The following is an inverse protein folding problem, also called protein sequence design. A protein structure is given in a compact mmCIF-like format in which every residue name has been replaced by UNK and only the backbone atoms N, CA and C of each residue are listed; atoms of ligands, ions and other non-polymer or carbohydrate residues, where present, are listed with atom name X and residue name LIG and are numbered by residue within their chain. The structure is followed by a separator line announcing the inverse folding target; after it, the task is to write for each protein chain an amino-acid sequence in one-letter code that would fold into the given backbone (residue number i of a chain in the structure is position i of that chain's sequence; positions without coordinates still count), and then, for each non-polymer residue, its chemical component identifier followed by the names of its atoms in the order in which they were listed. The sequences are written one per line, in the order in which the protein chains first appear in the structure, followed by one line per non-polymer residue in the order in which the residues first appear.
data_IF_155499246520
#
_entry.id   IF_155499246520
#
_cell.length_a   1.000
_cell.length_b   1.000
_cell.length_c   1.000
_cell.angle_alpha   90.00
_cell.angle_beta   90.00
_cell.angle_gamma   90.00
#
_symmetry.space_group_name_H-M   'P 1'
#
loop_
_entity.id
_entity.type
_entity.pdbx_description
1 polymer ?
#
# COMPACT_ATOMS: atom_id res chain seq x y z
N UNK A 1 18.41 -48.20 -41.24
CA UNK A 1 17.02 -48.50 -41.05
C UNK A 1 16.94 -48.12 -39.37
N UNK A 2 17.51 -48.58 -38.48
CA UNK A 2 17.97 -48.58 -36.81
C UNK A 2 17.75 -46.80 -36.70
N UNK A 3 18.98 -46.02 -37.62
CA UNK A 3 19.25 -45.01 -37.30
C UNK A 3 18.12 -43.35 -37.72
N UNK A 4 17.69 -44.30 -38.56
CA UNK A 4 16.45 -43.10 -38.86
C UNK A 4 15.05 -43.57 -37.88
N UNK A 5 14.78 -44.53 -36.97
CA UNK A 5 13.65 -44.58 -35.81
C UNK A 5 13.93 -43.74 -34.77
N UNK A 6 15.57 -43.78 -34.62
CA UNK A 6 15.51 -42.96 -33.49
C UNK A 6 15.79 -41.16 -33.53
N UNK A 7 16.00 -41.06 -34.61
CA UNK A 7 15.66 -39.40 -34.92
C UNK A 7 14.38 -39.20 -34.72
N UNK A 8 13.03 -39.84 -34.96
CA UNK A 8 11.89 -40.07 -35.26
C UNK A 8 11.55 -40.07 -33.89
N UNK A 9 11.89 -41.06 -32.90
CA UNK A 9 11.66 -41.32 -31.51
C UNK A 9 11.62 -40.00 -30.38
N UNK A 10 13.16 -39.14 -30.79
CA UNK A 10 14.11 -37.95 -30.67
C UNK A 10 12.96 -36.65 -30.89
N UNK A 11 12.61 -36.87 -31.62
CA UNK A 11 11.69 -35.53 -32.60
C UNK A 11 10.43 -35.45 -31.65
N UNK A 12 9.88 -36.60 -31.27
CA UNK A 12 8.33 -36.93 -30.89
C UNK A 12 8.75 -36.52 -29.36
N UNK A 13 9.62 -36.97 -28.79
CA UNK A 13 9.67 -36.89 -27.13
C UNK A 13 9.85 -35.09 -26.59
N UNK A 14 10.40 -34.26 -28.11
CA UNK A 14 10.57 -33.01 -27.83
C UNK A 14 8.94 -32.03 -27.39
N UNK A 15 7.88 -33.18 -28.74
CA UNK A 15 6.56 -32.72 -28.59
C UNK A 15 5.93 -32.52 -27.45
N UNK A 16 6.08 -33.50 -26.55
CA UNK A 16 5.12 -34.03 -25.62
C UNK A 16 5.72 -33.40 -23.99
N UNK A 17 6.33 -32.41 -24.26
CA UNK A 17 6.72 -31.90 -22.86
C UNK A 17 5.15 -30.45 -22.68
N UNK A 18 4.28 -30.88 -22.36
CA UNK A 18 3.35 -29.92 -22.21
C UNK A 18 3.92 -29.17 -20.94
N UNK A 19 4.66 -28.01 -21.36
CA UNK A 19 4.57 -26.99 -20.05
C UNK A 19 3.83 -26.49 -19.66
N UNK A 20 3.91 -27.03 -18.15
CA UNK A 20 2.14 -26.82 -17.57
C UNK A 20 2.60 -25.57 -17.23
N UNK A 21 2.77 -24.85 -17.99
CA UNK A 21 2.58 -23.01 -17.26
C UNK A 21 1.02 -23.39 -17.10
N UNK A 22 0.73 -23.57 -15.56
CA UNK A 22 -0.37 -23.04 -14.50
C UNK A 22 -1.14 -22.16 -15.36
N UNK A 23 -2.24 -22.58 -16.42
CA UNK A 23 -3.39 -21.34 -16.83
C UNK A 23 -3.49 -20.26 -15.23
N UNK A 24 -2.89 -18.93 -15.59
CA UNK A 24 -3.06 -18.30 -14.37
C UNK A 24 -4.24 -17.81 -14.74
N UNK A 25 -5.07 -17.77 -16.04
CA UNK A 25 -6.38 -16.96 -15.75
C UNK A 25 -7.31 -18.26 -15.71
N UNK A 26 -7.01 -19.42 -15.03
CA UNK A 26 -8.26 -20.20 -14.78
C UNK A 26 -9.13 -20.76 -16.06
N UNK A 27 -8.64 -20.12 -17.41
CA UNK A 27 -9.47 -20.58 -18.89
C UNK A 27 -10.64 -20.02 -18.30
N UNK A 28 -11.32 -18.55 -17.47
CA UNK A 28 -12.17 -17.80 -17.65
C UNK A 28 -11.83 -16.40 -18.60
N UNK A 29 -10.28 -15.98 -18.47
CA UNK A 29 -10.23 -14.72 -19.05
C UNK A 29 -8.94 -15.26 -20.01
N UNK A 30 -8.69 -14.76 -21.16
CA UNK A 30 -7.83 -15.44 -22.00
C UNK A 30 -6.00 -14.29 -21.69
N UNK A 31 -6.21 -12.86 -20.93
CA UNK A 31 -5.62 -11.73 -20.68
C UNK A 31 -5.54 -10.45 -19.68
N UNK A 32 -4.80 -10.16 -18.90
CA UNK A 32 -5.38 -9.23 -18.25
C UNK A 32 -5.82 -7.93 -18.35
N UNK A 33 -6.17 -7.81 -20.01
CA UNK A 33 -6.84 -6.57 -20.15
C UNK A 33 -8.35 -7.05 -19.47
N UNK A 34 -8.89 -8.61 -20.11
CA UNK A 34 -10.22 -8.83 -19.69
C UNK A 34 -10.23 -9.03 -17.97
N UNK A 35 -9.49 -9.47 -17.59
CA UNK A 35 -9.53 -9.25 -16.38
C UNK A 35 -9.77 -7.95 -15.61
N UNK A 36 -8.96 -7.29 -16.28
CA UNK A 36 -8.69 -5.67 -15.68
C UNK A 36 -10.45 -5.35 -15.84
N UNK A 37 -11.20 -5.16 -16.86
CA UNK A 37 -12.52 -4.81 -17.59
C UNK A 37 -13.87 -5.50 -16.61
N UNK A 38 -13.49 -6.83 -16.31
CA UNK A 38 -14.44 -7.79 -15.41
C UNK A 38 -14.13 -7.08 -13.77
N UNK A 39 -12.53 -6.85 -13.26
CA UNK A 39 -12.76 -6.03 -11.98
C UNK A 39 -13.33 -4.69 -11.79
N UNK A 40 -13.06 -3.43 -12.76
CA UNK A 40 -13.81 -2.16 -13.47
C UNK A 40 -15.37 -2.43 -12.85
N UNK A 41 -15.96 -3.45 -13.13
CA UNK A 41 -17.42 -3.95 -13.01
C UNK A 41 -17.80 -3.60 -11.76
N UNK A 42 -16.71 -4.92 -11.15
CA UNK A 42 -16.93 -5.30 -9.11
C UNK A 42 -16.51 -4.09 -8.63
N UNK A 43 -15.49 -3.34 -8.80
CA UNK A 43 -15.32 -1.97 -7.88
C UNK A 43 -16.09 -0.82 -8.43
N UNK A 44 -16.44 -0.97 -9.56
CA UNK A 44 -17.67 0.93 -9.74
C UNK A 44 -19.27 -0.12 -8.88
N UNK A 45 -19.19 -1.09 -8.72
CA UNK A 45 -20.92 -1.24 -8.27
C UNK A 45 -20.69 -1.46 -6.64
N UNK A 46 -19.13 -1.70 -6.14
CA UNK A 46 -18.69 -1.92 -4.89
C UNK A 46 -18.69 -0.17 -4.21
N UNK A 47 -17.86 0.20 -5.13
CA UNK A 47 -16.93 1.55 -4.42
C UNK A 47 -17.15 3.26 -5.33
N UNK A 48 -18.08 3.11 -6.71
CA UNK A 48 -18.55 4.20 -6.95
C UNK A 48 -19.19 5.19 -6.99
N UNK A 49 -20.20 4.75 -5.77
CA UNK A 49 -20.72 5.84 -5.36
C UNK A 49 -20.07 6.63 -3.66
N UNK A 50 -19.03 6.21 -3.50
CA UNK A 50 -18.12 6.77 -2.61
C UNK A 50 -17.37 7.76 -3.04
N UNK A 51 -16.70 7.67 -3.97
CA UNK A 51 -15.58 8.49 -4.40
C UNK A 51 -16.70 9.35 -5.75
N UNK A 52 -17.55 9.32 -6.20
CA UNK A 52 -18.64 9.79 -6.80
C UNK A 52 -17.93 10.13 -8.51
N UNK A 53 -17.47 8.96 -8.84
CA UNK A 53 -16.93 8.98 -9.54
C UNK A 53 -16.44 7.49 -10.55
N UNK A 54 -16.90 6.83 -11.75
CA UNK A 54 -16.02 6.03 -12.54
C UNK A 54 -14.65 5.69 -11.92
N UNK A 55 -14.68 4.42 -11.47
CA UNK A 55 -13.09 3.99 -11.41
C UNK A 55 -13.05 2.50 -12.53
N UNK A 56 -11.34 2.86 -12.49
CA UNK A 56 -10.68 1.98 -13.54
C UNK A 56 -9.28 1.34 -13.32
N UNK A 57 -9.27 0.14 -13.51
CA UNK A 57 -8.05 -0.20 -13.31
C UNK A 57 -7.22 0.45 -14.13
N UNK A 58 -5.77 0.72 -13.75
CA UNK A 58 -4.41 0.98 -14.31
C UNK A 58 -3.49 0.23 -13.81
N UNK A 59 -2.02 0.20 -14.39
CA UNK A 59 -1.25 -0.06 -14.00
C UNK A 59 -1.18 -1.43 -13.58
N UNK A 60 -1.77 -2.50 -14.13
CA UNK A 60 -2.12 -3.84 -14.19
C UNK A 60 -1.51 -5.01 -14.48
N UNK A 61 -1.51 -6.39 -13.82
CA UNK A 61 -1.35 -7.49 -14.26
C UNK A 61 -1.17 -8.62 -13.19
N UNK A 62 -1.37 -9.80 -13.88
CA UNK A 62 -1.63 -11.25 -13.52
C UNK A 62 -0.56 -11.85 -12.86
N UNK A 63 -0.10 -12.32 -11.94
CA UNK A 63 0.68 -13.05 -11.81
C UNK A 63 0.62 -14.47 -11.86
N UNK A 64 1.58 -15.70 -11.97
CA UNK A 64 1.59 -17.24 -12.64
C UNK A 64 0.52 -17.53 -11.07
N UNK A 65 0.21 -17.18 -10.13
CA UNK A 65 -0.68 -17.81 -8.87
C UNK A 65 -1.68 -17.75 -9.20
N UNK A 66 -2.31 -16.42 -10.15
CA UNK A 66 -3.50 -16.28 -10.60
C UNK A 66 -4.27 -14.93 -9.91
N UNK A 67 -3.43 -14.58 -9.25
CA UNK A 67 -3.85 -13.07 -8.66
C UNK A 67 -3.60 -11.97 -9.79
N UNK A 68 -4.59 -11.26 -9.77
CA UNK A 68 -4.40 -9.62 -10.68
C UNK A 68 -4.41 -8.73 -9.91
N UNK A 69 -3.53 -7.83 -9.50
CA UNK A 69 -3.51 -6.74 -8.93
C UNK A 69 -3.73 -5.49 -10.15
N UNK A 70 -4.24 -4.34 -9.81
CA UNK A 70 -4.28 -2.95 -10.83
C UNK A 70 -3.99 -1.88 -9.19
N UNK A 71 -3.94 -1.08 -9.66
CA UNK A 71 -3.85 0.45 -9.30
C UNK A 71 -4.93 1.11 -10.09
N UNK A 72 -6.44 1.77 -8.87
CA UNK A 72 -7.61 2.43 -9.18
C UNK A 72 -7.68 3.68 -9.04
N UNK A 73 -7.53 4.91 -9.99
CA UNK A 73 -7.05 6.38 -9.76
C UNK A 73 -8.56 6.74 -9.89
N UNK A 74 -8.79 7.94 -9.18
CA UNK A 74 -10.09 8.24 -8.88
C UNK A 74 -9.48 10.08 -9.08
N UNK A 75 -10.58 10.48 -9.80
CA UNK A 75 -10.52 11.98 -9.77
C UNK A 75 -9.30 12.47 -10.71
N UNK A 76 -8.89 12.38 -11.90
CA UNK A 76 -7.47 12.83 -12.58
C UNK A 76 -6.62 12.83 -12.08
N UNK A 77 -6.37 11.42 -11.53
CA UNK A 77 -5.04 10.77 -10.37
C UNK A 77 -4.94 11.24 -9.27
N UNK A 78 -5.76 12.33 -8.67
CA UNK A 78 -5.76 12.96 -7.33
C UNK A 78 -5.53 11.88 -5.83
N UNK A 79 -6.13 10.70 -6.56
CA UNK A 79 -6.49 9.24 -5.21
C UNK A 79 -6.19 8.14 -6.08
N UNK A 80 -5.43 7.20 -5.18
CA UNK A 80 -5.22 5.90 -5.95
C UNK A 80 -5.40 4.96 -4.85
N UNK A 81 -6.08 3.93 -5.09
CA UNK A 81 -6.10 2.53 -4.13
C UNK A 81 -5.83 1.28 -5.26
N UNK A 82 -5.09 0.39 -4.33
CA UNK A 82 -4.58 -0.88 -4.69
C UNK A 82 -6.04 -2.14 -4.62
N UNK A 83 -6.71 -2.85 -5.94
CA UNK A 83 -6.74 -4.21 -5.96
C UNK A 83 -6.19 -5.25 -6.52
N UNK A 84 -6.40 -6.18 -5.22
CA UNK A 84 -6.02 -7.99 -5.98
C UNK A 84 -7.20 -8.30 -5.75
N UNK A 85 -6.97 -9.02 -7.27
CA UNK A 85 -8.45 -10.11 -7.60
C UNK A 85 -7.79 -11.37 -7.75
N UNK A 86 -8.06 -12.49 -6.52
CA UNK A 86 -7.72 -13.92 -6.81
C UNK A 86 -8.73 -14.48 -8.29
N UNK A 87 -8.28 -15.25 -9.28
CA UNK A 87 -9.66 -15.26 -9.99
C UNK A 87 -9.80 -16.47 -9.69
N UNK A 88 -9.27 -17.37 -9.12
CA UNK A 88 -9.57 -19.06 -8.52
C UNK A 88 -10.53 -18.96 -7.73
N UNK A 89 -10.95 -18.26 -6.80
CA UNK A 89 -11.27 -17.94 -5.51
C UNK A 89 -12.43 -16.74 -5.75
N UNK A 90 -12.83 -15.91 -6.77
CA UNK A 90 -13.19 -15.22 -7.15
C UNK A 90 -13.42 -13.89 -6.05
N UNK A 91 -12.65 -14.06 -5.35
CA UNK A 91 -12.00 -12.65 -4.13
C UNK A 91 -11.44 -11.28 -4.75
N UNK A 92 -12.39 -10.53 -4.20
CA UNK A 92 -11.91 -9.07 -4.53
C UNK A 92 -10.99 -8.38 -3.02
N UNK A 93 -9.67 -8.02 -2.73
CA UNK A 93 -9.20 -7.39 -1.70
C UNK A 93 -8.74 -5.82 -2.48
N UNK A 94 -8.84 -4.94 -1.41
CA UNK A 94 -8.87 -3.20 -1.71
C UNK A 94 -8.37 -2.75 -0.73
N UNK A 95 -7.32 -1.60 -0.61
CA UNK A 95 -7.51 -0.71 0.04
C UNK A 95 -8.08 0.93 -0.09
N UNK A 96 -9.21 0.51 -0.94
CA UNK A 96 -10.21 1.69 -0.82
C UNK A 96 -10.48 2.75 -0.21
N UNK A 97 -10.46 1.74 1.12
CA UNK A 97 -10.75 3.45 2.77
C UNK A 97 -9.44 4.03 2.43
N UNK A 98 -8.71 3.63 2.13
CA UNK A 98 -7.43 4.62 2.02
C UNK A 98 -7.08 5.75 0.97
N UNK A 99 -7.79 4.67 -0.22
CA UNK A 99 -8.18 6.04 -1.18
C UNK A 99 -8.59 7.31 -0.87
N UNK A 100 -10.21 6.62 -0.38
CA UNK A 100 -11.58 7.47 0.03
C UNK A 100 -11.22 8.54 1.18
N UNK A 101 -10.17 8.21 2.47
CA UNK A 101 -9.65 8.98 3.33
C UNK A 101 -8.61 9.87 3.24
N UNK A 102 -7.52 9.91 2.16
CA UNK A 102 -6.35 9.97 2.13
C UNK A 102 -6.29 11.45 2.14
N UNK A 103 -7.04 12.64 1.17
CA UNK A 103 -6.71 13.95 1.73
C UNK A 103 -7.08 14.44 3.02
N UNK A 104 -8.15 14.23 3.82
CA UNK A 104 -8.28 14.32 5.14
C UNK A 104 -7.58 14.04 6.28
N UNK A 105 -6.57 12.81 6.11
CA UNK A 105 -5.58 12.05 7.03
C UNK A 105 -4.42 13.18 6.41
N UNK A 106 -4.23 13.07 5.46
CA UNK A 106 -2.82 14.48 5.10
C UNK A 106 -3.24 15.74 5.65
N UNK A 107 -4.26 16.13 5.55
CA UNK A 107 -4.57 16.94 6.43
C UNK A 107 -4.95 17.61 7.80
N UNK A 108 -5.38 16.36 7.98
CA UNK A 108 -4.86 16.02 9.99
C UNK A 108 -3.54 15.77 9.87
N UNK A 109 -2.81 15.34 9.81
CA UNK A 109 -1.17 15.38 9.57
C UNK A 109 -0.71 16.52 9.64
N UNK A 110 -1.05 17.15 8.75
CA UNK A 110 -0.51 18.87 8.36
C UNK A 110 -0.80 19.76 9.41
N UNK A 111 -2.20 19.43 9.76
CA UNK A 111 -2.79 20.21 10.72
C UNK A 111 -1.79 19.91 12.19
N UNK A 112 -1.15 19.00 12.31
CA UNK A 112 -0.69 18.64 13.71
C UNK A 112 0.76 18.91 13.70
N UNK A 113 1.12 18.69 12.80
CA UNK A 113 3.11 19.12 12.41
C UNK A 113 3.34 20.45 12.63
N UNK A 114 3.90 21.40 13.65
CA UNK A 114 4.50 22.49 13.13
C UNK A 114 5.08 22.94 11.86
N UNK A 115 4.59 24.44 11.46
CA UNK A 115 4.82 24.73 9.82
C UNK A 115 6.42 24.54 9.64
N UNK A 116 7.46 25.05 11.11
CA UNK A 116 8.47 25.02 11.09
C UNK A 116 9.46 23.73 10.82
N UNK A 117 8.38 22.85 10.68
CA UNK A 117 8.99 20.76 10.95
C UNK A 117 8.68 20.83 9.31
N UNK A 118 9.66 20.14 8.87
CA UNK A 118 9.31 19.60 7.30
C UNK A 118 9.32 17.67 7.93
N UNK A 119 8.25 17.79 6.83
CA UNK A 119 8.02 16.47 6.73
C UNK A 119 7.66 15.38 5.77
N UNK A 120 7.17 14.37 5.65
CA UNK A 120 7.07 13.80 4.44
C UNK A 120 6.25 12.26 5.09
N UNK A 121 4.88 12.17 4.30
CA UNK A 121 3.89 10.93 4.59
C UNK A 121 4.70 9.69 3.95
N UNK A 122 5.77 8.39 4.62
CA UNK A 122 5.97 7.53 3.59
C UNK A 122 5.61 6.86 2.88
N UNK A 123 4.51 6.24 3.63
CA UNK A 123 3.31 5.06 3.68
C UNK A 123 2.08 5.57 4.58
N UNK A 124 1.50 4.90 3.84
CA UNK A 124 -0.63 5.23 4.42
C UNK A 124 -0.60 3.20 4.00
N UNK A 125 -0.59 2.30 5.46
CA UNK A 125 -1.30 1.37 4.80
C UNK A 125 -2.93 1.08 5.69
N UNK A 126 -2.90 -0.24 5.27
CA UNK A 126 -4.60 -0.56 5.35
C UNK A 126 -4.82 -2.18 5.48
N UNK A 127 -5.44 -3.12 5.80
CA UNK A 127 -6.01 -3.96 5.70
C UNK A 127 -6.75 -4.32 4.87
N UNK A 128 -6.40 -4.99 3.72
CA UNK A 128 -7.27 -4.81 2.33
C UNK A 128 -8.39 -5.85 2.31
N UNK A 129 -8.40 -6.22 3.00
CA UNK A 129 -9.61 -7.63 3.79
C UNK A 129 -10.31 -7.18 3.98
N UNK A 130 -9.97 -6.38 5.21
CA UNK A 130 -11.77 -5.91 6.23
C UNK A 130 -12.61 -5.12 5.54
N UNK A 131 -12.16 -4.82 4.01
CA UNK A 131 -13.72 -4.10 3.58
C UNK A 131 -13.94 -2.67 3.93
N UNK A 132 -14.61 -1.98 3.29
CA UNK A 132 -14.73 -0.60 3.24
C UNK A 132 -14.71 -0.10 4.48
N UNK A 133 -14.40 0.55 5.25
CA UNK A 133 -14.37 1.81 6.27
C UNK A 133 -15.19 3.05 5.85
N UNK A 134 -15.91 3.20 5.87
CA UNK A 134 -16.54 4.88 5.08
C UNK A 134 -16.84 5.96 6.63
N UNK A 135 -16.60 5.21 7.85
CA UNK A 135 -16.17 6.42 8.67
C UNK A 135 -14.95 6.54 9.19
N UNK A 136 -14.30 7.81 9.24
CA UNK A 136 -12.88 8.28 9.32
C UNK A 136 -12.52 7.98 10.23
N UNK A 137 -13.00 7.89 11.64
CA UNK A 137 -12.34 7.83 12.86
C UNK A 137 -12.32 6.83 12.88
N UNK A 138 -13.14 5.82 12.46
CA UNK A 138 -12.99 4.10 12.40
C UNK A 138 -11.48 3.95 11.90
N UNK A 139 -11.53 4.57 10.73
CA UNK A 139 -10.42 4.18 9.84
C UNK A 139 -8.88 4.73 10.16
N UNK A 140 -8.80 5.61 11.02
CA UNK A 140 -7.48 6.14 11.49
C UNK A 140 -7.09 5.86 12.75
N UNK A 141 -8.19 5.03 13.41
CA UNK A 141 -8.64 4.05 14.65
C UNK A 141 -7.70 2.58 14.48
N UNK A 142 -8.78 2.16 13.39
CA UNK A 142 -8.01 0.85 13.11
C UNK A 142 -6.67 0.36 12.92
N UNK A 143 -6.62 -0.96 14.31
CA UNK A 143 -5.32 -1.02 14.23
C UNK A 143 -4.25 -1.90 13.10
N UNK A 144 -5.25 -1.59 11.75
CA UNK A 144 -4.06 -2.73 10.53
C UNK A 144 -4.20 -0.80 9.63
N UNK A 145 -4.69 0.10 10.34
CA UNK A 145 -4.08 1.12 9.32
C UNK A 145 -3.24 2.37 10.27
N UNK A 146 -2.23 1.80 9.62
CA UNK A 146 -0.76 2.95 10.01
C UNK A 146 -0.10 3.63 9.14
N UNK A 147 0.38 4.28 9.36
CA UNK A 147 1.11 5.68 9.00
C UNK A 147 2.44 5.27 8.90
N UNK A 148 3.51 5.88 7.79
CA UNK A 148 4.84 5.64 8.01
C UNK A 148 5.42 7.24 7.92
N UNK A 149 5.79 8.26 8.91
CA UNK A 149 6.07 9.49 8.60
C UNK A 149 7.35 10.08 8.82
N UNK A 150 7.71 10.43 8.13
CA UNK A 150 9.58 11.19 8.01
C UNK A 150 9.31 12.57 8.93
N UNK A 151 9.94 13.06 9.58
CA UNK A 151 10.37 14.37 10.12
C UNK A 151 11.58 14.74 9.94
N UNK A 152 11.43 15.96 9.49
CA UNK A 152 13.26 16.26 8.68
C UNK A 152 14.04 17.40 9.47
N UNK A 153 14.81 17.34 10.25
CA UNK A 153 15.89 18.63 10.64
C UNK A 153 17.00 19.26 10.21
N UNK A 154 17.09 20.35 10.12
CA UNK A 154 18.71 20.63 10.04
C UNK A 154 20.01 20.06 10.90
N UNK A 155 20.52 19.80 10.53
CA UNK A 155 21.57 19.60 11.75
C UNK A 155 21.26 18.47 12.84
N UNK A 156 22.70 18.58 14.13
CA UNK A 156 22.00 17.97 15.21
C UNK A 156 20.79 17.98 15.84
N UNK A 157 19.85 17.24 15.63
CA UNK A 157 18.41 17.90 16.60
C UNK A 157 18.34 17.84 18.50
N UNK A 158 18.06 19.11 18.49
CA UNK A 158 17.96 19.54 19.88
C UNK A 158 17.52 19.07 20.82
N UNK A 159 17.33 19.16 21.99
CA UNK A 159 16.30 19.07 23.17
C UNK A 159 14.98 19.37 22.64
N UNK A 160 14.97 20.71 22.29
CA UNK A 160 13.64 21.53 21.83
C UNK A 160 13.01 20.94 20.46
N UNK A 161 14.02 20.31 19.37
CA UNK A 161 13.35 19.43 18.69
C UNK A 161 12.63 18.08 19.06
N UNK A 162 13.91 17.46 19.77
CA UNK A 162 13.04 16.19 20.82
C UNK A 162 11.74 16.52 21.25
N UNK A 163 11.67 17.47 21.87
CA UNK A 163 10.13 18.00 22.76
C UNK A 163 9.13 18.35 21.56
N UNK A 164 9.35 18.61 20.56
CA UNK A 164 8.71 18.83 19.26
C UNK A 164 8.03 17.40 18.76
N UNK A 165 8.99 16.64 18.17
CA UNK A 165 8.90 15.00 18.13
C UNK A 165 7.70 14.22 18.84
N UNK A 166 7.97 14.14 20.14
CA UNK A 166 7.34 14.11 21.48
C UNK A 166 5.93 14.33 21.33
N UNK A 167 5.50 15.90 21.00
CA UNK A 167 4.25 16.50 20.78
C UNK A 167 3.44 16.16 19.85
N UNK A 168 4.22 16.12 18.57
CA UNK A 168 3.52 15.63 17.11
C UNK A 168 3.13 14.05 17.31
N UNK A 169 4.30 13.07 18.05
CA UNK A 169 3.79 11.99 18.40
C UNK A 169 2.78 11.61 19.28
N UNK A 170 2.54 12.06 20.24
CA UNK A 170 1.31 12.63 21.38
C UNK A 170 0.13 13.22 20.39
N UNK A 171 0.19 13.98 19.96
CA UNK A 171 -1.29 14.41 19.14
C UNK A 171 -1.24 13.45 18.05
N UNK A 172 -0.82 12.89 17.04
CA UNK A 172 -0.91 12.04 16.19
C UNK A 172 -1.54 10.51 16.98
N UNK A 173 -1.18 10.50 18.16
CA UNK A 173 -2.13 9.34 18.91
C UNK A 173 -3.52 9.45 20.11
N UNK A 174 -2.59 10.55 19.90
CA UNK A 174 -4.14 11.18 20.84
C UNK A 174 -5.80 11.33 19.73
N UNK A 175 -5.46 11.63 18.72
CA UNK A 175 -6.15 11.55 17.14
C UNK A 175 -6.24 10.04 16.99
N UNK A 176 -5.93 9.32 17.32
CA UNK A 176 -6.48 7.71 17.10
C UNK A 176 -4.84 7.11 16.27
N UNK A 177 -4.56 8.14 15.57
CA UNK A 177 -3.24 7.11 14.75
C UNK A 177 -2.07 6.75 15.13
N UNK A 178 -2.25 5.35 14.33
CA UNK A 178 -1.22 3.97 14.56
C UNK A 178 -0.07 4.39 13.54
N UNK A 179 1.37 3.60 13.56
CA UNK A 179 2.34 3.56 12.80
C UNK A 179 3.54 4.23 13.60
N UNK A 180 4.39 5.08 12.71
CA UNK A 180 5.66 4.61 13.25
C UNK A 180 5.71 6.52 12.42
N UNK A 181 7.04 6.98 13.13
CA UNK A 181 7.53 8.45 12.87
C UNK A 181 9.42 8.03 12.99
N UNK A 182 9.79 8.53 12.20
CA UNK A 182 11.50 8.19 12.25
C UNK A 182 11.88 9.45 11.96
N UNK A 183 12.71 10.39 12.46
CA UNK A 183 13.54 11.30 12.19
C UNK A 183 15.02 11.52 11.52
N UNK A 184 15.07 12.30 10.84
CA UNK A 184 16.22 11.96 9.55
C UNK A 184 16.64 13.98 9.81
N UNK A 185 18.31 14.26 9.85
CA UNK A 185 19.15 15.52 9.71
C UNK A 185 19.85 15.44 8.65
N UNK A 186 19.36 14.90 7.57
CA UNK A 186 20.31 14.71 6.29
C UNK A 186 20.94 13.50 5.61
N UNK A 187 21.60 13.01 6.79
CA UNK A 187 22.91 12.17 6.84
C UNK A 187 22.05 10.80 7.57
N UNK A 188 21.80 10.79 8.92
CA UNK A 188 20.87 9.98 10.04
C UNK A 188 19.52 9.86 10.00
N UNK A 189 19.36 8.78 10.12
CA UNK A 189 18.17 8.42 10.44
C UNK A 189 18.36 7.85 12.00
N UNK A 190 16.81 8.14 12.50
CA UNK A 190 16.40 8.10 13.95
C UNK A 190 16.06 6.56 14.22
N UNK A 191 16.10 5.84 15.06
CA UNK A 191 15.30 4.82 15.22
C UNK A 191 14.14 4.46 14.95
N UNK A 192 13.18 3.82 14.60
CA UNK A 192 11.86 3.60 14.12
C UNK A 192 10.84 3.82 15.58
N UNK A 193 10.45 4.69 15.65
CA UNK A 193 9.55 5.58 16.72
C UNK A 193 8.14 4.69 16.83
N UNK A 194 7.23 4.28 17.37
CA UNK A 194 5.85 4.02 17.67
C UNK A 194 5.00 5.04 17.87
N UNK A 195 4.53 4.86 17.17
CA UNK A 195 2.79 6.48 17.37
C UNK A 195 2.21 5.14 18.98
N UNK A 196 1.80 5.73 19.85
CA UNK A 196 1.21 5.24 20.89
C UNK A 196 2.59 4.61 21.76
N UNK A 197 3.69 4.30 22.03
CA UNK A 197 4.59 4.51 23.11
C UNK A 197 5.13 5.84 22.71
N UNK A 198 5.10 6.70 23.89
CA UNK A 198 5.37 8.01 23.72
C UNK A 198 7.40 8.10 24.17
N UNK A 199 8.20 7.70 23.37
CA UNK A 199 9.29 7.25 23.82
C UNK A 199 10.19 9.05 24.86
N UNK A 200 10.61 8.63 25.59
CA UNK A 200 11.77 9.34 26.37
C UNK A 200 12.52 10.44 25.66
N UNK A 201 12.65 11.58 26.07
CA UNK A 201 13.75 12.45 25.12
C UNK A 201 14.46 11.61 24.70
N UNK A 202 15.32 10.88 25.78
CA UNK A 202 16.52 10.45 25.46
C UNK A 202 16.74 9.76 24.76
N UNK A 203 15.43 9.00 24.52
CA UNK A 203 15.53 7.48 23.17
C UNK A 203 15.57 8.36 21.63
N UNK A 204 14.90 9.65 21.48
CA UNK A 204 14.70 10.31 20.27
C UNK A 204 16.12 11.13 20.17
N UNK A 205 17.11 11.51 21.19
CA UNK A 205 18.62 12.59 21.11
C UNK A 205 19.50 11.37 20.51
N UNK A 206 19.23 10.10 21.24
CA UNK A 206 20.25 8.93 20.36
C UNK A 206 20.20 8.78 19.07
N UNK A 207 19.71 9.87 18.14
CA UNK A 207 19.18 9.34 16.54
C UNK A 207 20.52 10.39 16.19
N UNK A 208 21.41 10.93 17.34
CA UNK A 208 22.87 12.09 17.01
C UNK A 208 24.32 11.33 16.94
N UNK A 209 24.02 10.00 17.69
CA UNK A 209 25.31 9.63 18.61
C UNK A 209 25.70 8.44 18.08
N UNK A 210 25.57 7.93 16.72
CA UNK A 210 26.26 6.00 16.79
C UNK A 210 26.63 6.42 14.85
#
# INVERSE_FOLDING_TARGET
MIKRILAVLVLVSVILIPGCTKDKYSGEFKNDKEVAEYVDTIINKKYSRYFDAKLCCSDYGTNDEGVFYATVYVKDEKYEFGVEYNIKNKTLESDASKGYHYEKLLEDIRNTIPDTMRYDVQSVKCNKRKGFIKDYHKFVSDKDTKIELMLYFDGSMSDDDAKQVQRVMKSLSDKGFNGTVQCCNGEYYSDVLKLGSIPDIKDIEKCDNE
#
